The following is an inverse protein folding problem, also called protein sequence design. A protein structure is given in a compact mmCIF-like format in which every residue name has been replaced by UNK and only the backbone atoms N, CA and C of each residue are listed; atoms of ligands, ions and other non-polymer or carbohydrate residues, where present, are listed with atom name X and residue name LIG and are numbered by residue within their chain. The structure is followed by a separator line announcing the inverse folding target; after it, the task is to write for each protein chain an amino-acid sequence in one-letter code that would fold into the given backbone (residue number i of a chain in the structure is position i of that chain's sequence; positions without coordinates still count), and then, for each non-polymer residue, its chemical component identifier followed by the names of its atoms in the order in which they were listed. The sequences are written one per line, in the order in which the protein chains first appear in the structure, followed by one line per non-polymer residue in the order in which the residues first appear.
data_IF_098779861514
#
_entry.id   IF_098779861514
#
_cell.length_a   1.000
_cell.length_b   1.000
_cell.length_c   1.000
_cell.angle_alpha   90.00
_cell.angle_beta   90.00
_cell.angle_gamma   90.00
#
_symmetry.space_group_name_H-M   'P 1'
#
loop_
_entity.id
_entity.type
_entity.pdbx_description
1 polymer ?
#
# COMPACT_ATOMS: atom_id res chain seq x y z
N UNK A 1 -15.43 5.47 -6.49
CA UNK A 1 -15.84 4.29 -5.67
C UNK A 1 -15.34 4.71 -4.17
N UNK A 2 -15.86 4.10 -3.21
CA UNK A 2 -15.70 4.22 -1.59
C UNK A 2 -14.48 3.37 -1.66
N UNK A 3 -13.84 4.03 -0.26
CA UNK A 3 -12.44 3.11 0.01
C UNK A 3 -12.72 1.83 0.32
N UNK A 4 -14.37 1.14 0.82
CA UNK A 4 -14.03 -0.27 1.09
C UNK A 4 -13.80 -1.15 -0.17
N UNK A 5 -15.18 -0.44 -1.62
CA UNK A 5 -15.12 -0.96 -2.58
C UNK A 5 -13.66 -0.94 -3.24
N UNK A 6 -12.74 0.10 -3.24
CA UNK A 6 -11.49 0.08 -3.78
C UNK A 6 -10.34 -0.92 -2.90
N UNK A 7 -10.85 -1.06 -1.30
CA UNK A 7 -10.12 -2.24 -0.36
C UNK A 7 -10.03 -3.75 -0.93
N UNK A 8 -11.48 -4.26 -1.48
CA UNK A 8 -11.98 -5.03 -2.10
C UNK A 8 -11.05 -5.66 -3.29
N UNK A 9 -11.04 -4.56 -4.00
CA UNK A 9 -10.15 -4.90 -5.39
C UNK A 9 -8.68 -5.12 -4.95
N UNK A 10 -8.32 -4.40 -4.30
CA UNK A 10 -6.82 -4.22 -3.49
C UNK A 10 -6.44 -5.92 -3.02
N UNK A 11 -7.48 -6.30 -2.56
CA UNK A 11 -7.22 -7.90 -1.69
C UNK A 11 -7.43 -8.76 -2.58
N UNK A 12 -8.51 -8.68 -3.62
CA UNK A 12 -8.53 -9.47 -4.58
C UNK A 12 -7.08 -9.70 -5.60
N UNK A 13 -6.99 -8.32 -5.93
CA UNK A 13 -5.72 -8.00 -7.20
C UNK A 13 -4.12 -8.77 -6.22
N UNK A 14 -4.47 -8.58 -4.75
CA UNK A 14 -2.81 -9.12 -3.96
C UNK A 14 -2.81 -10.38 -3.76
N UNK A 15 -3.93 -10.99 -3.64
CA UNK A 15 -3.73 -12.74 -4.27
C UNK A 15 -3.98 -13.23 -5.03
N UNK A 16 -4.25 -12.31 -6.05
CA UNK A 16 -3.95 -13.05 -7.55
C UNK A 16 -2.89 -12.97 -7.56
N UNK A 17 -2.01 -11.83 -7.77
CA UNK A 17 -0.58 -11.70 -7.97
C UNK A 17 0.49 -12.93 -7.33
N UNK A 18 0.26 -13.00 -5.73
CA UNK A 18 0.51 -13.95 -4.74
C UNK A 18 0.87 -15.18 -5.60
N UNK A 19 -0.54 -15.64 -5.59
CA UNK A 19 -1.00 -17.14 -6.48
C UNK A 19 -0.49 -17.60 -7.95
N UNK A 20 -0.11 -16.23 -8.45
CA UNK A 20 0.38 -16.75 -10.01
C UNK A 20 1.89 -16.65 -9.60
N UNK A 21 2.89 -16.22 -8.89
CA UNK A 21 4.19 -15.55 -8.62
C UNK A 21 4.42 -16.47 -7.64
N UNK A 22 3.71 -16.64 -7.15
CA UNK A 22 4.77 -17.50 -5.06
C UNK A 22 4.98 -15.73 -4.33
N UNK A 23 5.61 -16.54 -3.17
CA UNK A 23 6.21 -15.79 -2.60
C UNK A 23 8.32 -15.87 -2.98
N UNK A 24 8.67 -14.78 -2.18
CA UNK A 24 10.35 -14.92 -2.44
C UNK A 24 10.97 -13.46 -3.45
N UNK A 25 9.73 -12.95 -4.64
CA UNK A 25 10.41 -11.84 -5.40
C UNK A 25 10.40 -10.85 -4.42
N UNK A 26 11.61 -9.60 -5.01
CA UNK A 26 11.50 -8.40 -4.41
C UNK A 26 10.32 -7.57 -4.16
N UNK A 27 10.35 -6.59 -3.61
CA UNK A 27 9.43 -5.74 -3.52
C UNK A 27 8.82 -4.94 -4.28
N UNK A 28 10.16 -4.63 -5.51
CA UNK A 28 9.66 -3.88 -6.55
C UNK A 28 9.40 -4.11 -7.86
N UNK A 29 9.37 -6.02 -7.46
CA UNK A 29 8.83 -6.73 -8.91
C UNK A 29 7.18 -6.35 -8.38
N UNK A 30 6.88 -6.88 -7.11
CA UNK A 30 5.36 -7.00 -7.09
C UNK A 30 4.68 -5.95 -6.83
N UNK A 31 5.46 -4.54 -6.66
CA UNK A 31 4.94 -3.71 -6.93
C UNK A 31 4.75 -3.28 -8.31
N UNK A 32 5.40 -3.63 -9.46
CA UNK A 32 5.10 -3.97 -10.78
C UNK A 32 3.63 -4.48 -10.91
N UNK A 33 3.46 -5.63 -10.45
CA UNK A 33 2.75 -6.54 -10.98
C UNK A 33 1.41 -6.12 -10.59
N UNK A 34 1.65 -5.44 -8.69
CA UNK A 34 0.45 -5.14 -8.39
C UNK A 34 -0.51 -3.84 -8.68
N UNK A 35 0.56 -3.23 -9.41
CA UNK A 35 0.21 -1.87 -9.93
C UNK A 35 -0.94 -2.25 -11.08
N UNK A 36 -0.38 -3.22 -12.37
CA UNK A 36 -0.69 -3.54 -13.20
C UNK A 36 -1.94 -4.38 -13.08
N UNK A 37 -1.91 -5.13 -12.25
CA UNK A 37 -3.51 -6.22 -11.55
C UNK A 37 -4.15 -5.23 -11.72
N UNK A 38 -4.12 -3.78 -10.43
CA UNK A 38 -5.19 -3.22 -10.14
C UNK A 38 -5.50 -2.07 -11.79
N UNK A 39 -4.89 -1.61 -12.26
CA UNK A 39 -5.39 -0.98 -13.12
C UNK A 39 -5.81 -1.76 -14.73
N UNK A 40 -6.16 -3.11 -14.71
CA UNK A 40 -6.53 -3.93 -15.33
C UNK A 40 -7.73 -4.51 -14.72
N UNK A 41 -8.25 -4.08 -13.68
CA UNK A 41 -9.37 -3.74 -13.08
C UNK A 41 -9.70 -2.25 -12.99
N UNK A 42 -9.42 -1.33 -13.85
CA UNK A 42 -9.78 0.09 -14.05
C UNK A 42 -9.84 0.74 -13.35
N UNK A 43 -8.79 0.91 -12.08
CA UNK A 43 -8.23 1.88 -11.10
C UNK A 43 -6.96 2.65 -11.51
N UNK A 44 -6.99 3.39 -11.10
CA UNK A 44 -5.68 4.60 -11.19
C UNK A 44 -5.27 3.95 -9.98
N UNK A 45 -3.79 3.88 -10.36
CA UNK A 45 -2.49 3.33 -9.71
C UNK A 45 -1.43 4.67 -9.75
N UNK A 46 -1.25 5.26 -9.03
CA UNK A 46 0.26 6.22 -9.03
C UNK A 46 1.27 5.52 -8.29
N UNK A 47 2.68 5.42 -9.14
CA UNK A 47 3.49 4.35 -8.36
C UNK A 47 5.04 4.98 -7.47
N UNK A 48 5.57 4.90 -6.60
CA UNK A 48 6.66 5.72 -6.10
C UNK A 48 6.22 7.27 -5.64
N UNK A 49 5.18 7.48 -4.56
CA UNK A 49 4.62 8.89 -4.75
C UNK A 49 5.50 9.51 -3.55
N UNK A 50 6.08 10.31 -3.80
CA UNK A 50 6.72 11.24 -2.77
C UNK A 50 5.74 12.08 -1.51
N UNK A 51 5.66 11.49 -0.41
CA UNK A 51 5.11 12.09 0.86
C UNK A 51 5.51 13.50 1.24
N UNK A 52 5.30 14.61 0.79
CA UNK A 52 6.43 15.94 1.19
C UNK A 52 5.41 15.98 3.32
N UNK A 53 6.96 16.53 3.90
CA UNK A 53 6.88 16.97 5.14
C UNK A 53 6.76 18.16 5.09
N UNK A 54 5.80 18.70 6.08
CA UNK A 54 5.67 20.23 6.22
C UNK A 54 6.56 20.34 8.25
N UNK A 55 7.65 20.83 8.41
CA UNK A 55 8.15 20.89 9.65
C UNK A 55 8.42 22.45 9.56
N UNK A 56 7.47 22.91 11.16
CA UNK A 56 7.85 24.63 11.16
C UNK A 56 7.91 25.73 10.27
N UNK A 57 6.96 25.00 8.99
CA UNK A 57 7.00 25.65 7.69
C UNK A 57 8.25 25.54 6.33
N UNK A 58 8.68 24.51 7.05
CA UNK A 58 10.05 23.48 5.73
C UNK A 58 9.12 22.66 5.22
N UNK A 59 9.05 22.84 3.68
CA UNK A 59 8.50 22.21 3.03
C UNK A 59 10.18 21.24 2.04
N UNK A 60 9.84 19.98 2.24
CA UNK A 60 10.50 19.24 1.45
C UNK A 60 9.87 17.72 1.34
N UNK A 61 10.54 17.18 0.23
CA UNK A 61 10.04 15.99 -0.01
C UNK A 61 10.72 14.69 0.26
N UNK A 62 12.30 15.10 0.15
CA UNK A 62 13.59 13.98 0.94
C UNK A 62 12.53 13.24 2.22
N UNK A 63 12.11 12.52 2.12
CA UNK A 63 11.42 11.76 3.81
C UNK A 63 11.26 10.18 3.48
N UNK A 64 9.91 10.22 2.73
CA UNK A 64 8.97 9.29 2.76
C UNK A 64 8.40 9.37 0.88
N UNK A 65 8.17 7.96 0.65
CA UNK A 65 7.76 7.63 -0.49
C UNK A 65 7.00 6.04 -0.45
N UNK A 66 5.47 6.97 -1.18
CA UNK A 66 4.49 5.84 -0.87
C UNK A 66 4.55 4.60 -2.07
N UNK A 67 4.64 3.38 -1.78
CA UNK A 67 5.08 2.44 -2.97
C UNK A 67 3.53 2.51 -4.23
N UNK A 68 2.20 2.49 -3.53
CA UNK A 68 1.18 2.75 -4.31
C UNK A 68 0.80 3.65 -3.52
N UNK A 69 -0.44 4.78 -4.65
CA UNK A 69 -1.79 5.40 -4.05
C UNK A 69 -2.43 5.20 -5.39
N UNK A 70 -3.56 4.15 -4.71
CA UNK A 70 -5.02 3.83 -5.30
C UNK A 70 -6.07 4.81 -5.37
N UNK A 71 -6.56 5.14 -6.59
CA UNK A 71 -7.65 6.29 -6.48
C UNK A 71 -7.69 7.66 -5.97
N UNK A 72 -6.15 8.10 -5.75
CA UNK A 72 -5.97 9.50 -4.75
C UNK A 72 -6.41 9.30 -3.29
N UNK A 73 -7.26 7.61 -2.72
CA UNK A 73 -7.64 7.40 -1.77
C UNK A 73 -7.16 6.57 -0.45
N UNK A 74 -6.36 5.43 -1.08
CA UNK A 74 -5.84 4.03 -0.49
C UNK A 74 -4.20 4.30 -0.48
N UNK A 75 -3.28 4.04 0.59
CA UNK A 75 -1.92 4.18 0.13
C UNK A 75 -1.76 2.18 0.31
N UNK A 76 -0.97 1.62 -0.65
CA UNK A 76 -0.17 0.86 -0.12
C UNK A 76 0.98 0.55 0.22
N UNK A 77 1.93 -0.42 0.79
CA UNK A 77 3.39 -0.26 1.38
C UNK A 77 3.32 -2.01 1.20
N UNK A 78 4.37 -2.37 0.03
CA UNK A 78 4.69 -3.50 -0.04
C UNK A 78 5.77 -4.04 0.93
N UNK A 79 5.90 -4.99 1.27
CA UNK A 79 6.89 -6.22 2.06
C UNK A 79 6.75 -7.31 1.47
N UNK A 80 8.35 -7.75 0.96
CA UNK A 80 8.63 -9.60 1.25
C UNK A 80 9.35 -9.81 2.31
N UNK A 81 8.96 -9.83 3.05
CA UNK A 81 9.98 -10.48 4.37
C UNK A 81 9.14 -11.26 5.37
N UNK A 82 10.15 -11.77 6.11
CA UNK A 82 9.58 -13.39 7.15
C UNK A 82 8.73 -12.72 7.82
N UNK A 83 9.09 -11.42 8.55
CA UNK A 83 8.00 -11.12 9.58
C UNK A 83 7.91 -9.47 9.48
N UNK A 84 6.41 -9.00 9.83
CA UNK A 84 6.33 -7.60 10.15
C UNK A 84 6.23 -6.92 10.83
N UNK A 85 7.30 -5.66 11.54
CA UNK A 85 7.80 -5.36 12.54
C UNK A 85 6.60 -4.02 12.81
N UNK A 86 6.81 -3.87 13.70
CA UNK A 86 6.14 -2.45 14.43
C UNK A 86 6.03 -1.06 13.63
N UNK A 87 7.35 -1.05 13.24
CA UNK A 87 7.71 0.08 12.59
C UNK A 87 7.36 0.04 11.29
N UNK A 88 7.01 -1.27 10.39
CA UNK A 88 5.97 -0.62 9.10
C UNK A 88 4.76 -0.35 9.13
N UNK A 89 4.34 -1.01 10.42
CA UNK A 89 2.77 -0.55 10.34
C UNK A 89 2.52 0.49 10.80
N UNK A 90 3.85 1.47 11.20
CA UNK A 90 4.04 3.19 11.77
C UNK A 90 4.16 3.37 10.91
N UNK A 91 4.81 3.29 10.03
CA UNK A 91 5.38 4.26 8.33
C UNK A 91 4.07 4.61 7.80
N UNK A 92 3.15 3.35 7.28
CA UNK A 92 2.06 3.31 7.15
C UNK A 92 1.21 4.69 7.61
N UNK A 93 0.67 4.57 8.60
CA UNK A 93 0.22 5.19 9.67
C UNK A 93 0.24 6.81 9.65
N UNK A 94 2.19 6.60 9.69
CA UNK A 94 2.63 8.34 9.21
C UNK A 94 1.89 9.09 7.85
N UNK A 95 1.74 8.01 7.34
CA UNK A 95 1.60 8.43 5.34
C UNK A 95 -0.01 9.04 5.44
N UNK A 96 -0.72 8.07 6.33
CA UNK A 96 -2.34 8.45 5.93
C UNK A 96 -2.25 9.88 6.49
N UNK A 97 -2.10 10.19 8.02
CA UNK A 97 -1.45 11.79 8.51
C UNK A 97 -0.97 12.40 7.61
N UNK A 98 0.20 12.00 7.22
CA UNK A 98 0.61 13.18 6.12
C UNK A 98 0.18 13.86 5.19
N UNK A 99 -1.05 12.58 4.26
CA UNK A 99 -1.48 12.70 3.30
C UNK A 99 -3.43 12.84 3.34
N UNK A 100 -3.62 13.49 4.76
CA UNK A 100 -5.09 13.43 4.96
C UNK A 100 -5.94 12.11 4.40
N UNK A 101 -5.39 10.96 4.08
CA UNK A 101 -5.68 9.77 3.74
C UNK A 101 -6.37 9.11 4.69
N UNK A 102 -7.37 8.68 4.56
CA UNK A 102 -8.16 7.82 5.84
C UNK A 102 -7.85 5.65 5.50
N UNK A 103 -6.98 5.27 4.67
CA UNK A 103 -7.24 3.63 4.06
C UNK A 103 -6.07 3.47 3.81
N UNK A 104 -5.33 2.48 4.04
CA UNK A 104 -3.72 1.99 4.09
C UNK A 104 -4.16 0.88 4.11
N UNK A 105 -2.82 -0.33 3.44
CA UNK A 105 -2.55 -1.47 3.56
C UNK A 105 -1.15 -1.68 3.36
N UNK A 106 -0.46 -3.09 4.49
CA UNK A 106 0.74 -3.50 4.33
C UNK A 106 0.39 -4.51 4.11
N UNK A 107 1.12 -4.51 2.74
CA UNK A 107 0.98 -6.16 2.17
C UNK A 107 2.22 -6.73 2.25
N UNK A 108 2.33 -7.92 2.76
CA UNK A 108 3.65 -8.95 2.58
C UNK A 108 3.62 -9.90 2.11
N UNK A 109 4.32 -10.18 0.87
CA UNK A 109 4.10 -10.89 -0.24
C UNK A 109 4.91 -11.67 0.53
N UNK A 110 5.64 -11.62 1.48
CA UNK A 110 6.85 -12.85 1.87
C UNK A 110 6.21 -13.93 2.81
N UNK A 111 4.67 -13.98 3.09
CA UNK A 111 3.90 -14.69 3.63
C UNK A 111 3.54 -16.36 2.84
N UNK A 112 3.78 -17.23 3.58
CA UNK A 112 2.98 -18.58 2.73
C UNK A 112 1.95 -17.96 1.91
N UNK A 113 0.59 -17.71 2.53
CA UNK A 113 -0.22 -17.27 1.67
C UNK A 113 -0.49 -15.61 1.88
N UNK A 114 -1.44 -14.99 0.91
CA UNK A 114 -1.33 -13.24 0.93
C UNK A 114 -2.05 -13.30 1.56
N UNK A 115 -3.27 -13.97 1.93
CA UNK A 115 -4.43 -13.34 3.33
C UNK A 115 -3.61 -13.37 4.52
N UNK A 116 -2.71 -14.06 4.92
CA UNK A 116 -1.76 -13.52 6.16
C UNK A 116 -1.00 -12.74 6.11
N UNK A 117 -0.59 -12.20 5.10
CA UNK A 117 0.40 -10.67 4.88
C UNK A 117 -0.62 -9.52 4.61
N UNK A 118 -1.82 -9.53 4.33
CA UNK A 118 -2.56 -8.36 4.53
C UNK A 118 -2.70 -7.69 5.71
N UNK A 119 -2.47 -6.54 5.96
CA UNK A 119 -3.01 -5.46 7.45
C UNK A 119 -3.50 -4.53 6.72
N UNK A 120 -4.56 -4.26 7.07
CA UNK A 120 -5.37 -2.85 7.25
C UNK A 120 -5.42 -1.66 8.04
N UNK A 121 -4.73 -0.92 7.53
CA UNK A 121 -4.71 0.28 8.96
C UNK A 121 -5.80 1.30 8.14
N UNK A 122 -6.43 1.74 9.15
CA UNK A 122 -7.75 3.33 9.19
C UNK A 122 -7.30 4.18 9.90
N UNK A 123 -7.18 5.54 9.34
CA UNK A 123 -7.08 7.18 10.62
C UNK A 123 -7.87 7.56 9.89
N UNK A 124 -8.85 7.24 11.22
CA UNK A 124 -10.46 7.83 11.61
C UNK A 124 -11.46 6.70 11.08
N UNK A 125 -12.19 7.69 10.31
CA UNK A 125 -13.88 6.55 10.19
C UNK A 125 -13.90 6.95 8.10
N UNK A 126 -14.01 4.88 7.80
CA UNK A 126 -14.35 5.00 6.28
C UNK A 126 -15.69 4.87 6.14
N UNK A 127 -16.14 5.19 4.83
CA UNK A 127 -17.63 5.07 4.47
C UNK A 127 -17.86 3.62 3.72
#
# INVERSE_FOLDING_TARGET
MTENEIAKLIVDASIQVHKETGPGLLETVYEVLLKHELESRGLKVDRQISIPINYKGIKFQQGFKADLIVEDKVIIELKSVETISKAHKKQVLTYLKLTDKKLGFLLNFGEALMKDGITRLINGTIQ
#
